data_IF_587122506569
#
_entry.id   IF_587122506569
#
_cell.length_a   1.000
_cell.length_b   1.000
_cell.length_c   1.000
_cell.angle_alpha   90.00
_cell.angle_beta   90.00
_cell.angle_gamma   90.00
#
_symmetry.space_group_name_H-M   'P 1'
#
loop_
_entity.id
_entity.type
_entity.pdbx_description
1 polymer ?
#
# COMPACT_ATOMS: atom_id res chain seq x y z
N UNK A 1 11.29 18.70 -14.04
CA UNK A 1 9.93 18.76 -14.11
C UNK A 1 9.11 17.48 -13.69
N UNK A 2 9.96 16.21 -13.58
CA UNK A 2 9.80 14.95 -12.84
C UNK A 2 9.09 14.95 -11.22
N UNK A 3 10.09 15.99 -10.83
CA UNK A 3 9.97 15.70 -9.37
C UNK A 3 8.43 16.43 -8.87
N UNK A 4 7.92 17.32 -9.85
CA UNK A 4 6.90 17.99 -9.20
C UNK A 4 5.80 16.78 -9.06
N UNK A 5 5.34 16.57 -10.20
CA UNK A 5 4.69 15.33 -10.04
C UNK A 5 4.54 14.07 -9.23
N UNK A 6 5.87 13.58 -8.75
CA UNK A 6 6.41 12.91 -7.58
C UNK A 6 5.83 13.66 -6.49
N UNK A 7 6.19 14.75 -5.92
CA UNK A 7 5.69 15.53 -4.74
C UNK A 7 4.45 15.82 -4.66
N UNK A 8 3.44 15.84 -5.56
CA UNK A 8 2.21 16.00 -5.33
C UNK A 8 1.26 14.62 -5.35
N UNK A 9 1.81 13.68 -6.03
CA UNK A 9 1.19 12.54 -5.66
C UNK A 9 1.81 11.86 -4.25
N UNK A 10 3.19 12.27 -3.85
CA UNK A 10 3.55 11.70 -2.91
C UNK A 10 2.63 12.28 -1.71
N UNK A 11 2.55 13.96 -1.78
CA UNK A 11 1.77 14.71 -0.57
C UNK A 11 -0.10 13.82 -0.33
N UNK A 12 -0.40 13.20 -1.28
CA UNK A 12 -2.00 13.26 -2.02
C UNK A 12 -1.65 11.72 -1.53
N UNK A 13 -1.16 10.93 -1.78
CA UNK A 13 -0.50 9.44 -1.02
C UNK A 13 -0.79 9.26 0.31
N UNK A 14 0.43 10.42 1.04
CA UNK A 14 0.19 10.75 2.31
C UNK A 14 -0.84 10.90 3.24
N UNK A 15 -1.34 11.86 2.79
CA UNK A 15 -2.57 12.57 3.10
C UNK A 15 -3.67 11.65 3.10
N UNK A 16 -3.77 10.51 2.05
CA UNK A 16 -5.21 9.49 2.18
C UNK A 16 -4.66 8.36 3.12
N UNK A 17 -2.83 8.21 3.21
CA UNK A 17 -2.73 7.13 4.36
C UNK A 17 -2.90 7.93 5.85
N UNK A 18 -2.73 9.08 5.84
CA UNK A 18 -3.18 9.58 7.38
C UNK A 18 -4.98 9.77 7.65
N UNK A 19 -5.27 10.40 6.37
CA UNK A 19 -6.74 9.95 6.66
C UNK A 19 -7.41 8.41 7.07
N UNK A 20 -6.69 7.75 6.36
CA UNK A 20 -6.77 6.39 7.30
C UNK A 20 -6.61 6.31 8.20
N UNK A 21 -5.63 6.34 9.12
CA UNK A 21 -5.23 6.39 10.41
C UNK A 21 -6.16 7.17 11.50
N UNK A 22 -7.42 8.36 10.62
CA UNK A 22 -8.45 9.58 11.67
C UNK A 22 -9.31 8.58 11.42
N UNK A 23 -9.87 7.85 10.45
CA UNK A 23 -11.35 7.07 10.42
C UNK A 23 -11.07 5.18 10.66
N UNK A 24 -9.79 5.03 10.78
CA UNK A 24 -9.72 3.58 11.40
C UNK A 24 -9.52 3.55 12.96
N UNK A 25 -10.26 3.16 13.66
CA UNK A 25 -9.33 3.03 15.04
C UNK A 25 -8.28 2.45 15.44
N UNK A 26 -7.07 2.81 16.06
CA UNK A 26 -5.99 2.28 16.16
C UNK A 26 -5.75 1.18 17.54
N UNK A 27 -7.09 1.61 18.27
CA UNK A 27 -7.63 0.96 19.54
C UNK A 27 -8.81 0.16 19.81
N UNK A 28 -9.13 -0.30 18.40
CA UNK A 28 -10.41 -1.70 18.52
C UNK A 28 -9.45 -2.88 19.34
N UNK A 29 -10.02 -3.47 19.76
CA UNK A 29 -10.11 -4.42 20.70
C UNK A 29 -9.07 -5.60 20.76
N UNK A 30 -8.79 -5.51 19.01
CA UNK A 30 -7.57 -6.52 18.40
C UNK A 30 -6.00 -6.10 18.53
N UNK A 31 -5.77 -4.77 19.12
CA UNK A 31 -4.86 -4.02 19.08
C UNK A 31 -4.14 -4.33 17.78
N UNK A 32 -4.80 -4.50 16.67
CA UNK A 32 -3.71 -4.88 15.36
C UNK A 32 -3.81 -3.19 14.53
N UNK A 33 -2.55 -2.87 14.20
CA UNK A 33 -2.61 -1.93 12.94
C UNK A 33 -2.90 -2.00 11.75
N UNK A 34 -4.73 -2.00 11.81
CA UNK A 34 -5.46 -2.11 10.69
C UNK A 34 -5.35 -0.77 9.18
N UNK A 35 -5.04 0.44 9.88
CA UNK A 35 -5.21 1.66 9.13
C UNK A 35 -3.75 1.36 8.32
N UNK A 36 -2.73 1.03 8.55
CA UNK A 36 -1.43 0.98 7.72
C UNK A 36 -1.58 -0.41 6.93
N UNK A 37 -2.38 -1.60 7.61
CA UNK A 37 -2.84 -2.53 6.57
C UNK A 37 -3.45 -2.66 5.43
N UNK A 38 -4.42 -1.85 5.49
CA UNK A 38 -5.61 -1.33 4.93
C UNK A 38 -4.73 -0.23 3.69
N UNK A 39 -4.21 0.60 4.09
CA UNK A 39 -3.08 1.37 3.18
C UNK A 39 -2.08 0.66 2.28
N UNK A 40 -1.43 -0.32 2.57
CA UNK A 40 -0.41 -0.98 1.85
C UNK A 40 -1.13 -2.40 1.15
N UNK A 41 -2.36 -2.79 1.26
CA UNK A 41 -3.24 -3.52 0.37
C UNK A 41 -3.56 -2.97 -0.56
N UNK A 42 -4.19 -1.45 -0.46
CA UNK A 42 -5.09 -0.82 -1.32
C UNK A 42 -3.82 -0.40 -2.21
N UNK A 43 -2.88 0.24 -1.65
CA UNK A 43 -1.59 0.68 -2.30
C UNK A 43 -0.92 -0.17 -3.20
N UNK A 44 -0.96 -1.43 -2.76
CA UNK A 44 -0.25 -2.23 -3.40
C UNK A 44 -1.24 -3.24 -4.82
N UNK A 45 -2.35 -3.44 -4.48
CA UNK A 45 -3.87 -3.96 -5.21
C UNK A 45 -3.76 -2.45 -6.83
N UNK A 46 -3.51 -1.67 -5.99
CA UNK A 46 -3.88 -0.37 -7.09
C UNK A 46 -2.44 -0.25 -8.09
N UNK A 47 -1.34 -0.61 -7.52
CA UNK A 47 0.13 -0.40 -8.28
C UNK A 47 -0.04 -2.26 -9.14
N UNK A 48 -0.71 -2.86 -8.48
CA UNK A 48 -1.14 -4.25 -9.73
C UNK A 48 -1.54 -4.02 -10.90
N UNK A 49 -2.90 -3.57 -10.41
CA UNK A 49 -3.84 -2.82 -11.29
C UNK A 49 -2.99 -1.86 -12.85
N UNK A 50 -2.20 -1.35 -12.44
CA UNK A 50 -1.45 -0.18 -12.79
C UNK A 50 0.06 -0.67 -13.64
N UNK A 51 0.42 -1.57 -12.93
CA UNK A 51 1.79 -2.51 -13.25
C UNK A 51 0.76 -3.33 -14.77
N UNK A 52 -0.12 -3.84 -14.73
CA UNK A 52 -1.08 -5.12 -15.62
C UNK A 52 -1.34 -3.77 -17.08
N UNK A 53 -2.32 -3.15 -16.52
CA UNK A 53 -2.79 -2.03 -17.76
C UNK A 53 -1.83 -1.04 -18.53
N UNK A 54 -0.75 -0.51 -17.54
CA UNK A 54 0.25 0.14 -18.28
C UNK A 54 1.43 -0.63 -18.96
N UNK A 55 1.25 -0.73 -20.20
CA UNK A 55 2.95 -1.56 -20.65
C UNK A 55 3.55 -0.30 -20.46
N UNK A 56 5.14 -0.42 -20.56
CA UNK A 56 5.97 0.28 -20.14
C UNK A 56 6.34 1.29 -21.17
N UNK A 57 5.73 1.46 -22.49
CA UNK A 57 5.67 2.06 -23.29
C UNK A 57 4.10 3.23 -23.70
N UNK A 58 3.50 2.46 -22.76
CA UNK A 58 2.25 3.79 -23.20
C UNK A 58 1.73 4.61 -22.24
N UNK A 59 2.69 4.66 -20.79
CA UNK A 59 2.62 5.77 -19.83
C UNK A 59 3.75 6.77 -19.85
N UNK A 60 3.61 7.99 -19.96
CA UNK A 60 4.13 8.91 -19.77
C UNK A 60 5.00 9.30 -18.38
N UNK A 61 5.94 9.81 -18.40
CA UNK A 61 6.99 9.63 -17.62
C UNK A 61 6.70 10.59 -15.98
N UNK A 62 5.82 11.48 -16.29
CA UNK A 62 5.56 13.02 -15.56
C UNK A 62 3.79 11.75 -14.79
N UNK A 63 3.50 10.90 -15.68
CA UNK A 63 2.60 10.30 -14.76
C UNK A 63 2.49 9.50 -14.25
N UNK A 64 3.92 8.26 -14.82
CA UNK A 64 4.41 7.18 -13.88
C UNK A 64 4.84 8.11 -12.26
N UNK A 65 5.75 8.84 -12.77
CA UNK A 65 6.33 9.76 -10.96
C UNK A 65 5.16 9.81 -10.19
N UNK A 66 4.37 10.51 -10.85
CA UNK A 66 3.11 11.15 -10.24
C UNK A 66 2.51 10.09 -9.39
N UNK A 67 1.88 8.36 -10.18
CA UNK A 67 0.94 7.79 -9.70
C UNK A 67 1.95 6.39 -9.38
N UNK A 68 2.92 6.14 -9.58
CA UNK A 68 3.64 4.79 -9.06
C UNK A 68 4.74 5.27 -8.20
N UNK A 69 5.63 6.23 -8.63
CA UNK A 69 6.47 6.36 -7.31
C UNK A 69 5.55 7.38 -6.53
N UNK A 70 4.96 8.58 -6.33
CA UNK A 70 4.28 9.37 -5.51
C UNK A 70 3.17 9.18 -4.88
N UNK A 71 1.97 8.89 -5.48
CA UNK A 71 0.59 8.37 -4.87
C UNK A 71 0.76 7.02 -4.22
N UNK A 72 1.09 6.20 -5.17
CA UNK A 72 0.88 4.17 -4.04
C UNK A 72 2.09 4.51 -3.89
N UNK A 73 3.47 5.02 -3.92
CA UNK A 73 5.06 4.86 -2.86
C UNK A 73 4.52 5.26 -1.56
N UNK A 74 3.85 7.00 -1.46
CA UNK A 74 3.67 7.40 -0.27
C UNK A 74 2.23 6.86 0.45
N UNK A 75 1.16 6.50 -0.35
CA UNK A 75 0.45 5.34 0.15
C UNK A 75 0.69 4.23 0.89
N UNK A 76 1.40 3.54 0.48
CA UNK A 76 2.20 2.69 1.22
C UNK A 76 3.46 3.05 2.10
N UNK A 77 3.52 2.08 2.83
CA UNK A 77 4.96 2.19 4.34
C UNK A 77 5.15 1.04 4.68
N UNK A 78 6.57 1.17 4.70
CA UNK A 78 7.28 -0.44 5.35
C UNK A 78 7.56 0.46 6.73
N UNK A 79 8.17 1.44 6.82
CA UNK A 79 8.35 2.10 8.00
C UNK A 79 7.25 1.96 9.24
N UNK A 80 6.26 2.89 9.12
CA UNK A 80 5.29 2.67 10.03
C UNK A 80 5.00 1.59 10.43
N UNK A 81 5.05 0.01 9.35
CA UNK A 81 4.78 -1.46 9.27
C UNK A 81 5.65 -2.01 10.18
N UNK A 82 6.83 -1.55 10.00
CA UNK A 82 8.36 -1.81 11.13
C UNK A 82 7.62 -1.42 12.28
N UNK A 83 7.56 0.09 12.94
CA UNK A 83 7.48 0.45 14.19
C UNK A 83 6.55 -0.09 14.82
N UNK A 84 5.05 -0.43 13.96
CA UNK A 84 4.08 -0.95 15.02
C UNK A 84 4.57 -2.61 14.93
N UNK A 85 5.41 -3.23 14.05
CA UNK A 85 5.19 -4.54 14.18
C UNK A 85 6.43 -4.42 15.64
N UNK A 86 7.15 -3.34 15.82
CA UNK A 86 8.19 -3.52 17.14
C UNK A 86 6.95 -3.47 18.46
N UNK A 87 6.59 -2.12 18.40
CA UNK A 87 4.95 -1.84 19.17
C UNK A 87 4.63 -3.03 20.23
N UNK A 88 4.63 -4.23 18.57
CA UNK A 88 3.76 -5.26 18.84
C UNK A 88 4.44 -6.33 19.57
N UNK A 89 5.64 -6.68 19.19
CA UNK A 89 7.06 -7.33 20.26
C UNK A 89 7.38 -6.65 21.74
N UNK A 90 7.42 -5.41 21.71
CA UNK A 90 8.00 -5.16 22.58
C UNK A 90 6.60 -5.02 23.76
N UNK A 91 5.30 -5.01 23.58
CA UNK A 91 4.14 -5.38 24.55
C UNK A 91 3.87 -6.54 24.38
N UNK A 92 4.49 -8.15 24.19
CA UNK A 92 4.79 -9.00 24.48
C UNK A 92 3.47 -9.54 23.62
N UNK A 93 3.00 -8.82 22.66
CA UNK A 93 1.57 -9.49 21.89
C UNK A 93 2.18 -10.22 20.80
N UNK A 94 3.14 -11.30 20.79
CA UNK A 94 3.72 -12.27 19.76
C UNK A 94 2.98 -12.89 19.02
N UNK A 95 1.48 -13.39 19.62
CA UNK A 95 0.38 -13.70 18.34
C UNK A 95 -0.60 -12.63 17.21
N UNK A 96 0.21 -11.20 17.43
CA UNK A 96 -0.12 -10.26 17.21
C UNK A 96 0.68 -10.01 15.99
N UNK A 97 1.71 -9.59 16.42
CA UNK A 97 3.13 -9.85 15.77
C UNK A 97 3.25 -10.42 14.69
N UNK A 98 3.15 -11.92 14.93
CA UNK A 98 3.49 -12.71 14.24
C UNK A 98 2.33 -12.88 12.65
N UNK A 99 1.17 -13.19 13.30
CA UNK A 99 -0.09 -12.39 12.56
C UNK A 99 0.02 -11.15 11.44
N UNK A 100 0.42 -10.21 12.13
CA UNK A 100 0.54 -8.87 11.51
C UNK A 100 1.57 -8.88 10.62
N UNK A 101 2.65 -8.89 11.08
CA UNK A 101 4.37 -9.47 10.33
C UNK A 101 3.68 -9.96 9.13
N UNK A 102 3.66 -11.06 9.16
CA UNK A 102 3.88 -12.32 8.06
C UNK A 102 2.21 -12.05 7.50
N UNK A 103 1.55 -12.03 8.03
CA UNK A 103 -0.01 -11.48 7.21
C UNK A 103 0.17 -10.40 6.76
N UNK A 104 0.68 -9.68 7.06
CA UNK A 104 0.88 -8.17 5.59
C UNK A 104 1.34 -7.96 5.05
N UNK A 105 2.84 -8.91 4.70
CA UNK A 105 3.52 -9.45 3.63
C UNK A 105 2.95 -10.35 2.21
N UNK A 106 1.97 -11.21 2.88
CA UNK A 106 1.28 -12.29 2.23
C UNK A 106 0.26 -11.86 1.47
N UNK A 107 -0.56 -10.87 2.54
CA UNK A 107 -1.54 -10.46 1.72
C UNK A 107 -1.69 -8.96 0.68
N UNK A 108 -0.64 -8.39 0.93
CA UNK A 108 -0.01 -7.22 -0.05
C UNK A 108 0.02 -7.60 -1.32
N UNK A 109 1.35 -8.84 -1.21
CA UNK A 109 1.76 -9.59 -2.18
C UNK A 109 0.68 -10.42 -3.21
N UNK A 110 -0.31 -11.43 -2.43
CA UNK A 110 -1.48 -11.46 -3.16
C UNK A 110 -2.36 -10.64 -3.92
N UNK A 111 -2.53 -9.71 -3.41
CA UNK A 111 -2.98 -8.64 -3.64
C UNK A 111 -2.82 -7.68 -4.49
N UNK A 112 -1.73 -7.68 -4.96
CA UNK A 112 -0.87 -7.74 -6.03
C UNK A 112 -0.82 -8.55 -7.24
N UNK A 113 -0.58 -9.75 -6.81
CA UNK A 113 -0.72 -10.82 -7.99
C UNK A 113 -2.13 -10.95 -8.51
N UNK A 114 -3.25 -10.76 -7.83
CA UNK A 114 -4.49 -10.72 -8.25
C UNK A 114 -4.83 -9.47 -8.67
N UNK A 115 -4.28 -8.80 -8.66
CA UNK A 115 -4.73 -7.54 -9.22
C UNK A 115 -4.24 -7.60 -10.85
N UNK A 116 -3.15 -8.38 -10.74
CA UNK A 116 -2.47 -8.32 -12.62
C UNK A 116 -3.29 -9.65 -12.85
N UNK A 117 -3.30 -10.55 -12.55
CA UNK A 117 -3.98 -11.73 -13.01
C UNK A 117 -5.70 -11.12 -13.64
N UNK A 118 -6.07 -10.28 -12.86
CA UNK A 118 -7.63 -9.95 -13.27
C UNK A 118 -7.60 -8.85 -14.42
N UNK A 119 -6.45 -8.28 -14.68
CA UNK A 119 -6.81 -7.31 -15.47
C UNK A 119 -6.56 -8.05 -16.80
N UNK A 120 -5.43 -9.00 -16.94
CA UNK A 120 -4.71 -9.68 -17.66
C UNK A 120 -5.89 -10.60 -18.11
N UNK A 121 -7.26 -11.06 -17.14
CA UNK A 121 -7.81 -12.19 -17.50
C UNK A 121 -9.40 -11.08 -18.33
N UNK A 122 -9.52 -9.71 -18.17
CA UNK A 122 -10.04 -8.99 -18.51
C UNK A 122 -9.82 -8.45 -20.13
N UNK A 123 -8.95 -8.40 -19.97
CA UNK A 123 -8.35 -7.82 -21.20
C UNK A 123 -7.99 -8.82 -22.40
N UNK A 124 -8.58 -10.22 -22.24
CA UNK A 124 -8.02 -11.45 -22.89
C UNK A 124 -9.26 -11.42 -23.36
N UNK A 125 -10.70 -10.92 -23.09
CA UNK A 125 -11.70 -11.21 -23.92
C UNK A 125 -12.04 -9.50 -24.96
#
# INVERSE_FOLDING_TARGET
MMWLWIALGGAFGASLRHGLTLVIPSSGASGMPWATLLANVLGCSLMGICFALLQRDSMSEPLRGFLMVGLLGSLTTFSAYSQQLFELIEGDRWGLALSYGAGSVLVCLTAFCLSIWGVRALLAH
#
